data_IF_844147988795
#
_entry.id   IF_844147988795
#
_cell.length_a   1.000
_cell.length_b   1.000
_cell.length_c   1.000
_cell.angle_alpha   90.00
_cell.angle_beta   90.00
_cell.angle_gamma   90.00
#
_symmetry.space_group_name_H-M   'P 1'
#
loop_
_entity.id
_entity.type
_entity.pdbx_description
1 polymer ?
#
# COMPACT_ATOMS: atom_id res chain seq x y z
N UNK A 1 23.42 23.41 -7.14
CA UNK A 1 23.99 22.40 -5.98
C UNK A 1 22.86 21.71 -5.78
N UNK A 2 23.08 20.28 -6.38
CA UNK A 2 21.86 20.01 -6.16
C UNK A 2 21.74 19.03 -4.84
N UNK A 3 20.93 18.90 -3.99
CA UNK A 3 21.03 18.89 -2.18
C UNK A 3 20.93 17.10 -2.49
N UNK A 4 21.64 17.13 -1.16
CA UNK A 4 22.22 15.48 -1.16
C UNK A 4 20.89 14.77 -1.02
N UNK A 5 21.05 13.60 -1.86
CA UNK A 5 19.94 12.61 -1.89
C UNK A 5 19.70 11.91 -0.44
N UNK A 6 18.66 12.49 0.10
CA UNK A 6 18.40 11.73 1.62
C UNK A 6 18.26 10.05 1.43
N UNK A 7 19.06 9.90 2.79
CA UNK A 7 19.10 8.48 3.27
C UNK A 7 17.86 7.85 3.11
N UNK A 8 17.63 6.79 2.36
CA UNK A 8 16.46 5.44 2.02
C UNK A 8 15.92 5.32 3.44
N UNK A 9 15.36 5.33 4.22
CA UNK A 9 14.81 4.73 4.75
C UNK A 9 13.50 4.27 4.61
N UNK A 10 13.14 2.95 4.68
CA UNK A 10 12.05 2.38 4.60
C UNK A 10 11.16 2.29 6.00
N UNK A 11 11.49 2.94 6.76
CA UNK A 11 10.64 3.35 7.89
C UNK A 11 10.27 5.19 7.50
N UNK A 12 8.60 5.13 8.66
CA UNK A 12 8.54 6.80 8.33
C UNK A 12 9.26 8.05 9.01
N UNK A 13 10.62 7.45 9.17
CA UNK A 13 11.58 8.58 10.05
C UNK A 13 12.80 7.90 9.16
N UNK A 14 13.78 8.74 9.20
CA UNK A 14 15.22 8.38 8.63
C UNK A 14 15.80 8.23 9.91
N UNK A 15 17.06 7.62 10.31
CA UNK A 15 17.92 7.92 11.20
C UNK A 15 18.68 8.89 10.85
N UNK A 16 18.94 9.99 12.50
CA UNK A 16 19.54 10.42 12.04
C UNK A 16 20.83 10.28 11.66
N UNK A 17 21.51 10.65 10.98
CA UNK A 17 22.52 11.05 10.72
C UNK A 17 23.24 12.23 11.45
N UNK A 18 23.66 12.77 12.52
CA UNK A 18 24.11 14.42 12.86
C UNK A 18 25.12 14.85 11.80
N UNK A 19 25.08 15.59 10.99
CA UNK A 19 25.66 16.02 10.19
C UNK A 19 25.21 17.99 11.37
N UNK A 20 26.99 18.00 11.22
CA UNK A 20 27.26 19.36 12.03
C UNK A 20 26.66 20.47 11.78
N UNK A 21 25.55 20.84 11.07
CA UNK A 21 25.00 21.45 10.68
C UNK A 21 23.42 21.61 10.59
N UNK A 22 22.36 21.78 11.83
CA UNK A 22 21.49 21.59 12.12
C UNK A 22 20.09 21.11 11.09
N UNK A 23 20.38 20.85 10.25
CA UNK A 23 19.32 20.33 9.30
C UNK A 23 19.19 18.37 9.55
N UNK A 24 17.70 18.27 10.24
CA UNK A 24 16.79 17.55 10.47
C UNK A 24 16.88 16.69 8.87
N UNK A 25 17.14 15.63 8.97
CA UNK A 25 17.26 14.72 7.75
C UNK A 25 15.77 14.12 7.79
N UNK A 26 15.24 14.73 6.82
CA UNK A 26 14.27 14.56 6.33
C UNK A 26 13.70 13.24 5.82
N UNK A 27 12.04 12.45 5.95
CA UNK A 27 11.45 11.46 6.12
C UNK A 27 11.33 11.51 4.36
N UNK A 28 11.58 10.66 3.60
CA UNK A 28 11.44 10.69 2.16
C UNK A 28 10.58 9.61 2.10
N UNK A 29 9.60 9.18 2.88
CA UNK A 29 8.35 7.96 2.83
C UNK A 29 7.29 8.62 2.32
N UNK A 30 7.10 7.81 1.26
CA UNK A 30 5.74 8.40 0.45
C UNK A 30 4.26 8.25 1.66
N UNK A 31 3.22 8.42 0.87
CA UNK A 31 1.61 8.20 1.32
C UNK A 31 1.42 6.80 1.81
N UNK A 32 2.27 6.47 3.01
CA UNK A 32 1.89 4.68 3.71
C UNK A 32 1.05 5.40 4.96
N UNK A 33 0.04 3.78 4.09
CA UNK A 33 -0.71 3.69 5.29
C UNK A 33 0.04 3.69 7.14
N UNK A 34 0.94 2.92 6.84
CA UNK A 34 1.68 2.45 8.34
C UNK A 34 1.94 3.89 8.94
N UNK A 35 2.08 4.95 7.99
CA UNK A 35 2.89 6.11 8.82
C UNK A 35 1.43 6.96 9.57
N UNK A 36 0.69 6.72 9.14
CA UNK A 36 -0.72 7.28 9.60
C UNK A 36 -1.14 6.64 11.45
N UNK A 37 -0.46 4.88 11.14
CA UNK A 37 -0.38 4.09 12.88
C UNK A 37 0.73 5.26 13.89
N UNK A 38 2.15 5.30 13.01
CA UNK A 38 2.70 5.55 13.59
C UNK A 38 2.70 7.28 13.94
N UNK A 39 1.97 8.23 13.54
CA UNK A 39 1.50 9.60 13.35
C UNK A 39 0.44 9.63 14.32
N UNK A 40 -0.42 8.75 14.87
CA UNK A 40 -1.08 8.72 15.76
C UNK A 40 -0.49 8.73 17.41
N UNK A 41 0.76 7.65 16.76
CA UNK A 41 1.02 7.48 18.03
C UNK A 41 1.88 8.02 19.01
N UNK A 42 2.36 9.25 17.73
CA UNK A 42 3.66 9.88 18.25
C UNK A 42 2.51 11.64 18.86
N UNK A 43 1.14 11.82 18.38
CA UNK A 43 0.30 12.67 19.20
C UNK A 43 0.42 11.81 20.44
N UNK A 44 0.22 11.19 20.83
CA UNK A 44 0.04 10.78 22.54
C UNK A 44 1.06 10.52 23.52
N UNK A 45 2.16 10.42 22.85
CA UNK A 45 3.43 10.55 23.01
C UNK A 45 4.14 12.06 23.45
N UNK A 46 4.17 12.99 22.73
CA UNK A 46 4.85 14.41 22.34
C UNK A 46 4.82 15.23 23.60
N UNK A 47 6.08 15.43 23.90
CA UNK A 47 6.38 16.22 24.81
C UNK A 47 6.57 17.69 24.02
N UNK A 48 6.18 19.08 23.93
CA UNK A 48 6.72 20.16 23.43
C UNK A 48 7.70 19.84 22.24
N UNK A 49 9.30 19.40 23.16
CA UNK A 49 10.53 19.32 22.16
C UNK A 49 10.00 18.72 20.58
N UNK A 50 8.89 17.71 20.86
CA UNK A 50 8.65 16.82 19.23
C UNK A 50 7.74 17.19 19.08
N UNK A 51 6.95 17.88 19.07
CA UNK A 51 6.06 18.75 17.88
C UNK A 51 7.11 19.62 16.94
N UNK A 52 8.19 20.13 17.32
CA UNK A 52 8.64 20.79 16.14
C UNK A 52 9.09 19.84 15.09
N UNK A 53 9.94 18.80 16.05
CA UNK A 53 10.13 17.47 14.56
C UNK A 53 9.52 17.06 13.91
N UNK A 54 8.02 17.05 14.23
CA UNK A 54 6.69 16.66 13.72
C UNK A 54 6.16 17.45 12.59
N UNK A 55 6.87 18.76 12.49
CA UNK A 55 6.39 20.19 12.23
C UNK A 55 8.01 21.04 11.85
N UNK A 56 8.59 20.62 10.79
CA UNK A 56 10.04 21.20 11.27
C UNK A 56 9.65 22.61 10.46
N UNK A 57 8.78 22.74 9.27
CA UNK A 57 9.35 23.79 8.05
C UNK A 57 7.38 24.31 8.39
N UNK A 58 6.54 24.42 9.24
CA UNK A 58 4.72 24.96 8.84
C UNK A 58 5.10 26.00 9.72
N UNK A 59 4.88 27.54 8.97
CA UNK A 59 4.07 28.91 9.57
C UNK A 59 3.01 28.67 9.46
N UNK A 60 2.51 28.53 10.66
CA UNK A 60 0.81 28.26 10.49
C UNK A 60 -0.01 29.39 10.53
N UNK A 61 -0.61 29.78 9.08
CA UNK A 61 -1.37 31.20 8.68
C UNK A 61 -2.87 30.98 9.81
N UNK A 62 -2.92 32.37 9.89
CA UNK A 62 -3.95 32.29 11.21
C UNK A 62 -5.57 32.84 10.20
N UNK A 63 -6.78 32.00 9.85
CA UNK A 63 -7.47 32.30 9.05
C UNK A 63 -8.67 33.09 10.23
N UNK A 64 -8.16 34.07 10.77
CA UNK A 64 -8.98 35.48 11.53
C UNK A 64 -7.99 36.75 12.16
N UNK A 65 -8.50 37.21 11.02
CA UNK A 65 -7.54 38.76 11.00
C UNK A 65 -6.12 38.99 10.44
N UNK A 66 -5.84 37.71 9.75
CA UNK A 66 -4.77 38.14 8.92
C UNK A 66 -2.96 38.44 9.88
N UNK A 67 -3.24 37.87 10.69
CA UNK A 67 -2.41 37.75 11.49
C UNK A 67 -1.31 36.28 11.23
N UNK A 68 -0.61 36.06 10.90
CA UNK A 68 0.49 34.84 11.06
C UNK A 68 0.52 34.08 12.85
N UNK A 69 0.46 33.18 13.02
CA UNK A 69 0.37 32.45 14.39
C UNK A 69 1.37 32.06 14.61
N UNK A 70 2.74 32.26 13.72
CA UNK A 70 3.78 31.87 14.08
C UNK A 70 4.52 30.48 14.05
N UNK A 71 5.48 30.02 13.88
CA UNK A 71 6.02 28.68 13.69
C UNK A 71 5.90 28.13 15.10
N UNK A 72 5.64 26.26 14.90
CA UNK A 72 5.65 25.75 15.95
C UNK A 72 7.20 25.83 17.12
N UNK A 73 7.04 26.22 18.07
CA UNK A 73 8.23 26.64 18.93
C UNK A 73 8.14 24.88 19.81
N UNK A 74 9.62 24.69 20.73
CA UNK A 74 9.94 24.10 21.72
C UNK A 74 9.13 24.03 23.28
N UNK A 75 8.28 25.03 22.90
CA UNK A 75 7.33 25.38 24.12
C UNK A 75 5.92 25.00 23.76
N UNK A 76 5.81 24.76 22.55
CA UNK A 76 4.03 24.85 22.08
C UNK A 76 3.58 23.75 22.33
N UNK A 77 2.21 23.68 23.28
CA UNK A 77 1.77 22.25 23.48
C UNK A 77 1.27 21.89 22.40
N UNK A 78 0.43 20.63 22.51
CA UNK A 78 -0.83 19.71 21.47
C UNK A 78 -1.85 20.47 21.61
N UNK A 79 -1.98 21.25 22.94
CA UNK A 79 -3.41 21.43 23.33
C UNK A 79 -3.30 23.34 22.84
N UNK A 80 -1.85 23.69 22.19
CA UNK A 80 -2.06 24.82 21.90
C UNK A 80 -2.53 24.74 20.56
N UNK A 81 -3.27 26.73 20.38
CA UNK A 81 -3.89 27.07 19.06
C UNK A 81 -3.25 26.54 17.55
N UNK A 82 -2.16 27.26 17.47
CA UNK A 82 -1.01 26.65 16.66
C UNK A 82 -0.98 25.18 16.15
N UNK A 83 -0.50 24.09 17.04
CA UNK A 83 -0.42 22.94 17.14
C UNK A 83 -1.81 22.50 16.41
N UNK A 84 -2.81 22.32 17.15
CA UNK A 84 -4.43 21.85 16.71
C UNK A 84 -4.76 22.37 14.89
N UNK A 85 -4.47 23.45 14.96
CA UNK A 85 -3.86 23.93 13.18
C UNK A 85 -2.96 23.03 12.19
N UNK A 86 -1.91 22.99 12.75
CA UNK A 86 -0.95 22.68 11.95
C UNK A 86 -1.19 20.74 11.62
N UNK A 87 -1.65 20.11 13.34
CA UNK A 87 -2.34 18.73 12.92
C UNK A 87 -3.89 18.66 11.81
N UNK A 88 -4.31 19.81 12.05
CA UNK A 88 -5.72 19.54 11.15
C UNK A 88 -5.39 19.81 10.01
N UNK A 89 -4.46 20.82 9.38
CA UNK A 89 -4.28 20.41 8.30
C UNK A 89 -2.85 20.03 7.66
N UNK A 90 -2.48 18.87 8.66
CA UNK A 90 -1.61 17.68 8.26
C UNK A 90 -1.67 17.30 7.10
N UNK A 91 -1.08 16.57 6.00
CA UNK A 91 -1.49 15.88 5.15
C UNK A 91 -0.68 14.50 5.53
N UNK A 92 -0.82 13.26 4.84
CA UNK A 92 -0.56 11.62 4.69
C UNK A 92 1.62 11.82 4.79
N UNK A 93 1.95 11.05 6.00
CA UNK A 93 3.10 11.20 6.27
C UNK A 93 3.47 12.02 7.95
N UNK A 94 5.25 11.78 7.96
CA UNK A 94 5.66 12.61 9.25
C UNK A 94 7.00 13.38 8.82
N UNK A 95 7.10 14.28 9.17
CA UNK A 95 8.22 15.04 9.19
C UNK A 95 8.50 15.27 7.79
N UNK A 96 7.83 15.96 7.02
CA UNK A 96 8.04 15.90 5.13
C UNK A 96 8.34 17.23 4.95
N UNK A 97 9.18 17.66 3.86
CA UNK A 97 9.15 19.28 3.49
C UNK A 97 8.42 19.58 3.23
N UNK A 98 7.58 18.79 1.78
CA UNK A 98 6.17 19.31 0.84
C UNK A 98 5.22 18.40 1.75
N UNK A 99 3.92 18.28 2.39
CA UNK A 99 2.64 17.41 2.09
C UNK A 99 1.39 18.06 1.24
N UNK A 100 0.88 16.96 0.93
CA UNK A 100 -0.87 17.41 0.35
C UNK A 100 -1.59 17.66 1.60
N UNK A 101 -2.13 18.76 1.21
CA UNK A 101 -2.99 19.55 2.63
C UNK A 101 -4.55 18.57 2.62
N UNK A 102 -5.33 18.35 3.83
CA UNK A 102 -6.83 17.83 3.70
C UNK A 102 -7.35 18.21 2.59
N UNK A 103 -8.63 17.39 2.13
CA UNK A 103 -9.64 17.76 1.27
C UNK A 103 -10.25 18.75 1.90
N UNK A 104 -10.89 20.15 1.69
CA UNK A 104 -11.35 21.05 2.40
C UNK A 104 -11.16 21.86 3.47
N UNK A 105 -10.16 22.08 3.23
CA UNK A 105 -9.02 22.53 4.08
C UNK A 105 -8.27 23.75 3.40
N UNK A 106 -8.69 25.28 3.71
CA UNK A 106 -7.68 26.40 2.78
C UNK A 106 -7.89 26.18 1.21
N UNK A 107 -8.93 25.76 1.04
CA UNK A 107 -9.23 25.31 -0.60
C UNK A 107 -8.49 24.08 -1.54
N UNK A 108 -7.46 23.49 -0.15
CA UNK A 108 -7.10 22.16 -0.84
C UNK A 108 -8.08 21.05 -1.04
N UNK A 109 -8.07 20.49 -2.61
CA UNK A 109 -8.70 19.12 -2.67
C UNK A 109 -8.05 18.04 -2.24
N UNK A 110 -7.23 17.70 -1.18
CA UNK A 110 -6.91 16.58 -0.77
C UNK A 110 -5.85 15.73 -2.20
N UNK A 111 -5.64 14.67 -2.09
CA UNK A 111 -4.51 14.25 -3.15
C UNK A 111 -5.65 13.83 -4.13
N UNK A 112 -5.82 14.80 -4.80
CA UNK A 112 -7.18 14.45 -5.73
C UNK A 112 -6.37 13.38 -7.00
N UNK A 113 -5.27 13.56 -7.42
CA UNK A 113 -4.76 12.03 -8.17
C UNK A 113 -4.93 11.01 -7.76
N UNK A 114 -4.54 10.44 -6.61
CA UNK A 114 -4.93 9.60 -6.04
C UNK A 114 -6.16 8.61 -5.70
N UNK A 115 -7.04 10.27 -5.50
CA UNK A 115 -8.65 9.92 -5.62
C UNK A 115 -8.90 8.71 -6.64
N UNK A 116 -9.01 9.90 -8.19
CA UNK A 116 -9.60 9.47 -9.13
C UNK A 116 -8.75 8.73 -9.56
N UNK A 117 -7.04 7.90 -9.22
CA UNK A 117 -6.53 7.08 -10.22
C UNK A 117 -7.08 5.56 -9.09
N UNK A 118 -7.17 6.00 -7.96
CA UNK A 118 -8.09 4.81 -7.53
C UNK A 118 -9.02 4.06 -7.93
N UNK A 119 -10.35 5.07 -7.98
CA UNK A 119 -11.39 4.85 -8.49
C UNK A 119 -11.04 4.24 -10.21
N UNK A 120 -10.57 4.85 -10.96
CA UNK A 120 -10.01 4.10 -12.28
C UNK A 120 -9.52 2.68 -12.54
N UNK A 121 -8.71 2.40 -11.03
CA UNK A 121 -8.21 1.20 -11.13
C UNK A 121 -9.24 0.38 -10.68
N UNK A 122 -10.24 0.78 -9.76
CA UNK A 122 -11.47 -0.34 -9.37
C UNK A 122 -12.22 -0.11 -10.49
N UNK A 123 -12.60 0.25 -11.30
CA UNK A 123 -12.71 -0.27 -12.75
C UNK A 123 -12.23 -1.24 -13.32
N UNK A 124 -10.75 -1.44 -13.50
CA UNK A 124 -9.99 -1.82 -14.24
C UNK A 124 -10.12 -3.19 -13.59
N UNK A 125 -10.00 -3.52 -12.46
CA UNK A 125 -9.78 -4.86 -11.42
C UNK A 125 -11.11 -5.11 -11.67
N UNK A 126 -11.95 -4.34 -11.44
CA UNK A 126 -13.78 -4.64 -11.40
C UNK A 126 -14.00 -5.95 -12.82
N UNK A 127 -13.43 -5.25 -13.83
CA UNK A 127 -13.29 -6.03 -15.53
C UNK A 127 -12.55 -6.80 -15.29
N UNK A 128 -11.73 -7.04 -14.80
CA UNK A 128 -10.42 -8.44 -14.99
C UNK A 128 -11.17 -9.50 -14.11
N UNK A 129 -12.15 -9.36 -12.82
CA UNK A 129 -12.84 -10.10 -11.71
C UNK A 129 -14.17 -10.17 -13.06
N UNK A 130 -14.51 -9.93 -13.78
CA UNK A 130 -15.76 -10.53 -14.42
C UNK A 130 -15.25 -11.09 -15.44
N UNK A 131 -13.96 -10.58 -16.46
CA UNK A 131 -13.63 -11.70 -16.96
C UNK A 131 -12.58 -13.03 -16.58
N UNK A 132 -12.39 -13.09 -14.76
CA UNK A 132 -12.31 -14.37 -14.30
C UNK A 132 -13.20 -15.08 -14.13
N UNK A 133 -14.53 -14.52 -13.72
CA UNK A 133 -15.33 -15.33 -13.16
C UNK A 133 -16.28 -16.13 -14.28
N UNK A 134 -15.95 -15.21 -15.88
CA UNK A 134 -16.61 -15.83 -16.96
C UNK A 134 -15.78 -16.81 -17.65
N UNK A 135 -14.46 -17.37 -16.81
CA UNK A 135 -14.31 -18.85 -17.40
C UNK A 135 -15.00 -19.94 -17.09
N UNK A 136 -14.74 -20.84 -18.16
CA UNK A 136 -15.67 -21.75 -17.37
C UNK A 136 -14.53 -23.03 -17.19
N UNK A 137 -13.13 -23.42 -17.59
CA UNK A 137 -12.56 -24.02 -17.06
C UNK A 137 -10.62 -23.13 -17.11
N UNK A 138 -10.47 -23.06 -15.89
CA UNK A 138 -9.20 -22.64 -15.74
C UNK A 138 -8.51 -23.11 -14.50
N UNK A 139 -7.17 -23.15 -14.01
CA UNK A 139 -6.65 -23.68 -13.01
C UNK A 139 -6.68 -23.00 -12.01
N UNK A 140 -6.93 -22.97 -11.19
CA UNK A 140 -7.00 -22.27 -9.40
C UNK A 140 -7.91 -20.68 -9.60
N UNK A 141 -8.86 -20.96 -10.96
CA UNK A 141 -9.58 -19.87 -10.85
C UNK A 141 -10.46 -19.30 -9.42
N UNK A 142 -10.73 -19.98 -8.33
CA UNK A 142 -11.26 -19.17 -7.29
C UNK A 142 -10.51 -19.19 -6.34
N UNK A 143 -9.03 -19.24 -6.27
CA UNK A 143 -8.11 -18.94 -5.66
C UNK A 143 -7.37 -17.69 -6.23
N UNK A 144 -7.63 -17.49 -7.43
CA UNK A 144 -6.99 -16.08 -8.48
C UNK A 144 -7.86 -15.10 -7.74
N UNK A 145 -9.34 -15.17 -8.11
CA UNK A 145 -10.64 -14.60 -7.89
C UNK A 145 -10.57 -13.64 -6.68
N UNK A 146 -10.20 -14.96 -5.55
CA UNK A 146 -9.76 -14.30 -3.92
C UNK A 146 -8.91 -13.00 -3.93
N UNK A 147 -7.57 -13.55 -4.44
CA UNK A 147 -6.72 -12.47 -4.64
C UNK A 147 -7.14 -11.07 -5.28
N UNK A 148 -7.80 -10.84 -6.80
CA UNK A 148 -8.08 -10.07 -7.44
C UNK A 148 -9.36 -9.24 -6.39
N UNK A 149 -10.41 -10.18 -5.99
CA UNK A 149 -11.15 -9.55 -4.95
C UNK A 149 -10.61 -8.70 -3.34
N UNK A 150 -9.62 -9.00 -3.23
CA UNK A 150 -8.55 -8.69 -1.58
C UNK A 150 -7.72 -7.18 -2.12
N UNK A 151 -7.54 -7.62 -3.70
CA UNK A 151 -6.77 -5.87 -4.22
C UNK A 151 -7.68 -5.42 -4.73
N UNK A 152 -8.95 -5.42 -4.79
CA UNK A 152 -10.30 -4.36 -5.14
C UNK A 152 -10.71 -3.91 -4.23
N UNK A 153 -10.44 -4.23 -3.01
CA UNK A 153 -10.58 -4.23 -1.23
C UNK A 153 -10.16 -3.25 -1.11
N UNK A 154 -8.41 -3.09 -1.22
CA UNK A 154 -7.53 -2.56 -0.91
C UNK A 154 -7.63 -1.54 -1.34
N UNK A 155 -8.32 -0.92 -2.96
CA UNK A 155 -8.60 0.23 -3.81
C UNK A 155 -9.51 1.59 -3.15
N UNK A 156 -10.33 1.21 -2.71
CA UNK A 156 -11.00 2.06 -1.46
C UNK A 156 -10.58 2.47 -0.26
N UNK A 157 -9.79 1.60 0.40
CA UNK A 157 -9.35 1.61 1.46
C UNK A 157 -8.02 2.58 1.08
N UNK A 158 -7.12 2.74 0.26
CA UNK A 158 -5.89 3.77 -0.58
C UNK A 158 -6.74 5.31 -0.69
N UNK A 159 -7.89 5.21 -1.14
CA UNK A 159 -8.75 6.48 -0.76
C UNK A 159 -9.04 7.09 0.49
N UNK A 160 -9.03 6.03 0.98
CA UNK A 160 -9.29 6.54 2.75
C UNK A 160 -8.39 6.88 3.27
N UNK A 161 -7.28 6.01 3.29
CA UNK A 161 -5.90 6.31 3.82
C UNK A 161 -5.08 6.96 3.90
N UNK A 162 -4.67 7.38 2.33
CA UNK A 162 -3.40 8.00 1.36
C UNK A 162 -4.18 9.39 0.65
N UNK A 163 -5.37 9.14 0.16
CA UNK A 163 -5.93 10.55 -0.17
C UNK A 163 -6.21 11.69 0.31
N UNK A 164 -5.82 11.96 1.87
CA UNK A 164 -5.79 13.18 2.56
C UNK A 164 -7.02 13.46 2.54
N UNK A 165 -8.15 12.57 2.40
CA UNK A 165 -9.68 12.74 2.62
C UNK A 165 -9.84 13.02 4.30
N UNK A 166 -9.26 11.46 5.66
CA UNK A 166 -9.65 12.00 7.03
C UNK A 166 -8.40 12.79 7.24
N UNK A 167 -8.80 13.11 9.03
CA UNK A 167 -7.93 13.94 9.38
C UNK A 167 -6.87 12.99 10.02
N UNK A 168 -5.66 13.62 9.49
CA UNK A 168 -4.02 13.11 10.15
C UNK A 168 -4.67 12.34 11.51
N UNK A 169 -4.12 11.33 12.22
CA UNK A 169 -4.09 11.34 13.38
C UNK A 169 -5.38 10.64 14.11
N UNK A 170 -6.36 10.86 13.50
CA UNK A 170 -7.72 10.55 13.90
C UNK A 170 -7.83 9.16 14.34
N UNK A 171 -8.85 8.91 14.80
CA UNK A 171 -9.04 7.12 15.52
C UNK A 171 -9.26 6.31 14.39
N UNK A 172 -10.16 7.23 12.94
CA UNK A 172 -10.50 6.74 12.89
C UNK A 172 -9.71 6.19 11.16
N UNK A 173 -8.88 6.83 11.12
CA UNK A 173 -7.92 7.07 10.23
C UNK A 173 -6.81 5.90 10.23
N UNK A 174 -6.52 5.86 11.88
CA UNK A 174 -5.94 4.87 11.89
C UNK A 174 -5.89 3.62 12.17
N UNK A 175 -7.64 3.26 12.63
CA UNK A 175 -8.40 1.89 12.54
C UNK A 175 -8.33 1.56 11.32
N UNK A 176 -8.68 2.68 10.02
CA UNK A 176 -8.63 2.25 8.84
C UNK A 176 -7.67 1.92 8.10
N UNK A 177 -6.26 2.14 8.34
CA UNK A 177 -5.06 2.00 8.03
C UNK A 177 -4.37 1.09 8.53
N UNK A 178 -4.58 0.41 9.65
CA UNK A 178 -4.85 -1.13 10.49
C UNK A 178 -4.93 -1.91 9.78
N UNK A 179 -6.44 -1.70 9.17
CA UNK A 179 -7.25 -2.85 8.12
C UNK A 179 -6.52 -2.64 7.09
N UNK A 180 -5.78 -1.71 6.25
CA UNK A 180 -5.49 -1.88 4.65
C UNK A 180 -4.27 -2.66 4.85
N UNK A 181 -3.58 -2.16 5.77
CA UNK A 181 -1.83 -2.26 6.09
C UNK A 181 -2.00 -4.18 6.00
N UNK A 182 -2.98 -4.59 7.10
CA UNK A 182 -3.32 -5.94 7.15
C UNK A 182 -3.68 -6.39 6.31
N UNK A 183 -4.78 -6.06 5.10
CA UNK A 183 -5.29 -6.58 4.00
C UNK A 183 -4.50 -6.40 3.44
N UNK A 184 -2.91 -5.79 2.89
CA UNK A 184 -2.12 -5.75 1.71
C UNK A 184 -0.61 -7.62 2.34
N UNK A 185 -0.93 -7.32 3.48
CA UNK A 185 -0.33 -8.91 4.26
C UNK A 185 -0.53 -9.51 3.64
N UNK A 186 -2.00 -10.37 4.00
CA UNK A 186 -3.02 -10.90 3.74
C UNK A 186 -3.01 -11.62 2.23
N UNK A 187 -3.52 -10.41 1.57
CA UNK A 187 -3.41 -10.26 0.15
C UNK A 187 -1.80 -10.99 -0.67
N UNK A 188 -0.95 -10.77 -0.13
CA UNK A 188 0.11 -11.36 -0.66
C UNK A 188 0.76 -12.70 -0.30
N UNK A 189 0.17 -13.70 0.99
CA UNK A 189 -0.16 -14.60 0.92
C UNK A 189 -1.29 -15.50 0.70
N UNK A 190 -2.31 -14.45 0.11
CA UNK A 190 -3.15 -15.35 -1.83
C UNK A 190 -2.29 -15.11 -2.66
N UNK A 191 -1.70 -14.73 -2.90
CA UNK A 191 -0.94 -14.33 -3.72
C UNK A 191 -0.06 -15.69 -3.96
N UNK A 192 0.80 -16.09 -2.81
CA UNK A 192 1.79 -17.02 -2.47
C UNK A 192 0.46 -18.17 -2.57
N UNK A 193 -0.03 -18.55 -1.85
CA UNK A 193 -1.28 -19.55 -1.77
C UNK A 193 -1.61 -20.08 -3.11
N UNK A 194 -2.07 -18.96 -3.94
CA UNK A 194 -1.81 -19.29 -5.80
C UNK A 194 -0.92 -19.98 -6.08
N UNK A 195 0.63 -19.46 -5.96
CA UNK A 195 1.55 -20.44 -6.62
C UNK A 195 2.26 -21.72 -6.31
N UNK A 196 1.44 -21.99 -4.61
CA UNK A 196 1.41 -23.19 -4.14
C UNK A 196 0.26 -24.37 -4.88
N UNK A 197 -1.18 -23.81 -4.98
CA UNK A 197 -1.87 -24.20 -5.75
C UNK A 197 -1.29 -24.49 -7.39
N UNK A 198 -0.72 -23.43 -7.82
CA UNK A 198 -0.47 -23.99 -9.23
C UNK A 198 0.42 -25.12 -9.66
N UNK A 199 1.34 -25.21 -8.06
CA UNK A 199 1.97 -26.90 -8.40
C UNK A 199 1.54 -28.04 -8.50
N UNK A 200 0.38 -27.98 -8.11
CA UNK A 200 -0.89 -29.53 -8.62
C UNK A 200 -0.41 -30.33 -7.52
N UNK A 201 -0.24 -29.97 -6.32
CA UNK A 201 0.40 -30.52 -5.02
C UNK A 201 -0.75 -30.61 -4.37
N UNK A 202 -1.76 -29.48 -4.33
CA UNK A 202 -3.39 -29.36 -3.63
C UNK A 202 -4.02 -29.74 -5.18
N UNK A 203 -5.55 -30.29 -4.59
CA UNK A 203 -6.25 -29.50 -5.86
C UNK A 203 -6.74 -28.50 -6.04
N UNK A 204 -6.92 -28.26 -6.92
CA UNK A 204 -7.18 -26.63 -7.16
C UNK A 204 -8.76 -26.80 -7.18
N UNK A 205 -9.64 -25.42 -6.72
CA UNK A 205 -11.20 -25.03 -6.76
C UNK A 205 -11.31 -25.81 -5.97
N UNK A 206 -11.24 -26.79 -4.80
CA UNK A 206 -11.48 -27.76 -3.59
C UNK A 206 -11.43 -27.03 -1.97
N UNK A 207 -12.41 -27.17 -1.75
CA UNK A 207 -12.08 -26.94 -0.01
C UNK A 207 -11.14 -27.08 0.62
N UNK A 208 -9.76 -28.79 0.47
CA UNK A 208 -8.64 -28.62 0.83
C UNK A 208 -7.74 -27.47 0.61
N UNK A 209 -7.97 -26.90 -1.04
CA UNK A 209 -6.97 -25.36 -1.40
C UNK A 209 -7.41 -23.97 -0.62
N UNK A 210 -8.97 -23.76 -0.17
CA UNK A 210 -8.91 -22.63 0.25
C UNK A 210 -9.52 -22.48 1.46
N UNK A 211 -9.62 -23.64 2.14
CA UNK A 211 -9.56 -23.44 3.38
C UNK A 211 -8.35 -23.25 4.18
N UNK A 212 -6.97 -23.83 4.26
CA UNK A 212 -5.92 -23.45 4.65
C UNK A 212 -5.25 -22.16 4.15
N UNK A 213 -5.61 -21.37 2.56
CA UNK A 213 -5.28 -20.51 2.09
C UNK A 213 -5.95 -19.33 2.98
N UNK A 214 -7.36 -19.81 3.04
CA UNK A 214 -8.07 -18.62 3.65
C UNK A 214 -8.11 -18.51 5.51
N UNK A 215 -7.46 -19.67 6.26
CA UNK A 215 -7.42 -19.70 7.60
C UNK A 215 -5.71 -19.22 7.79
N UNK A 216 -4.51 -19.15 7.15
CA UNK A 216 -3.59 -18.49 6.86
C UNK A 216 -3.83 -16.86 6.47
N UNK A 217 -4.41 -16.70 5.58
CA UNK A 217 -4.63 -15.12 5.41
C UNK A 217 -5.48 -14.69 6.48
N UNK A 218 -6.92 -15.49 7.10
CA UNK A 218 -7.53 -14.95 8.75
C UNK A 218 -6.44 -14.61 9.62
N UNK A 219 -5.42 -15.58 9.90
CA UNK A 219 -4.63 -15.35 11.11
C UNK A 219 -3.22 -14.16 10.61
N UNK A 220 -2.96 -14.04 9.67
CA UNK A 220 -1.62 -12.96 9.55
C UNK A 220 -2.54 -11.69 9.25
N UNK A 221 -4.26 -11.26 8.45
CA UNK A 221 -4.88 -10.10 8.71
C UNK A 221 -4.88 -9.83 10.16
N UNK A 222 -5.62 -10.94 11.10
CA UNK A 222 -5.96 -10.51 12.35
C UNK A 222 -4.30 -10.21 13.50
N UNK A 223 -3.31 -11.01 13.31
CA UNK A 223 -1.96 -10.73 13.88
C UNK A 223 -1.85 -8.78 13.16
N UNK A 224 -1.64 -8.77 12.43
CA UNK A 224 -0.73 -7.67 11.35
C UNK A 224 -2.05 -6.54 12.02
N UNK A 225 -3.44 -6.53 11.85
CA UNK A 225 -4.06 -5.54 12.72
C UNK A 225 -3.83 -5.38 14.07
N UNK A 226 -4.11 -6.42 15.13
CA UNK A 226 -3.57 -6.72 16.25
C UNK A 226 -2.10 -5.43 16.19
N UNK A 227 -1.13 -5.84 16.00
CA UNK A 227 0.11 -5.14 15.55
C UNK A 227 0.03 -4.06 15.58
N UNK A 228 -0.54 -3.37 13.91
CA UNK A 228 -1.14 -2.01 13.75
C UNK A 228 -1.47 -1.01 14.13
N UNK A 229 -2.88 -1.92 15.34
CA UNK A 229 -3.59 -1.00 16.62
C UNK A 229 -3.02 -1.02 17.70
N UNK A 230 -1.76 -1.96 18.29
CA UNK A 230 -1.38 -1.74 19.05
C UNK A 230 -0.31 -0.27 18.87
N UNK A 231 0.13 0.04 17.70
CA UNK A 231 1.39 0.97 17.36
C UNK A 231 0.61 1.89 17.41
N UNK A 232 -0.61 2.00 17.32
CA UNK A 232 -1.64 3.40 16.23
C UNK A 232 -2.15 3.43 18.28
N UNK A 233 -2.91 2.80 19.01
CA UNK A 233 -3.43 3.05 20.64
C UNK A 233 -2.75 3.14 21.50
N UNK A 234 -0.99 2.08 21.29
CA UNK A 234 -0.73 1.78 22.49
C UNK A 234 -1.44 1.22 24.04
N UNK A 235 -1.86 -0.19 23.31
CA UNK A 235 -2.40 -1.63 23.89
C UNK A 235 -1.73 -1.99 24.46
N UNK A 236 -0.60 -2.67 24.33
CA UNK A 236 0.45 -3.37 24.97
C UNK A 236 1.90 -2.77 25.17
N UNK A 237 2.78 -3.00 25.84
CA UNK A 237 4.18 -2.19 26.02
C UNK A 237 5.35 -2.73 25.25
N UNK A 238 4.98 -3.94 24.87
CA UNK A 238 5.57 -5.08 23.40
C UNK A 238 6.28 -4.89 22.81
N UNK A 239 5.23 -3.88 21.64
CA UNK A 239 5.66 -3.34 20.29
C UNK A 239 5.49 -1.87 20.55
N UNK A 240 5.17 -0.84 21.37
CA UNK A 240 5.81 0.35 21.50
C UNK A 240 7.22 0.87 20.89
N UNK A 241 7.44 1.53 20.92
CA UNK A 241 8.54 2.87 20.29
C UNK A 241 9.77 2.01 21.66
N UNK A 242 10.94 1.00 21.15
CA UNK A 242 11.86 1.00 21.89
C UNK A 242 11.84 2.18 22.69
N UNK A 243 12.09 2.46 24.27
CA UNK A 243 13.07 3.00 25.10
C UNK A 243 12.58 4.59 25.01
N UNK A 244 12.36 5.00 26.22
CA UNK A 244 12.73 6.33 26.75
C UNK A 244 12.65 7.74 26.26
N UNK A 245 12.56 8.12 24.76
CA UNK A 245 12.84 9.29 24.60
C UNK A 245 12.14 8.76 23.48
N UNK A 246 10.32 9.55 23.24
CA UNK A 246 10.06 9.06 21.67
C UNK A 246 10.99 10.55 21.07
N UNK A 247 11.62 10.48 20.35
CA UNK A 247 13.07 11.15 19.35
C UNK A 247 12.21 10.87 17.86
N UNK A 248 11.54 11.24 17.40
CA UNK A 248 10.72 11.07 15.92
C UNK A 248 12.31 10.52 14.93
N UNK A 249 13.37 11.05 15.27
CA UNK A 249 14.56 9.98 14.50
C UNK A 249 14.44 8.14 14.50
N UNK A 250 13.49 7.97 15.58
CA UNK A 250 13.80 6.22 15.95
C UNK A 250 12.00 5.64 15.80
N UNK A 251 11.22 5.73 15.17
CA UNK A 251 9.86 5.55 14.28
C UNK A 251 10.41 4.22 14.06
N UNK A 252 10.90 3.18 15.10
CA UNK A 252 10.99 1.92 14.26
C UNK A 252 9.84 0.68 15.05
N UNK A 253 8.75 0.16 14.07
CA UNK A 253 8.09 -0.85 15.28
C UNK A 253 8.86 -2.13 14.14
N UNK A 254 9.77 -3.35 14.42
CA UNK A 254 10.01 -3.95 13.12
C UNK A 254 9.44 -5.04 12.98
N UNK A 255 8.19 -5.52 13.51
CA UNK A 255 7.21 -6.08 13.22
C UNK A 255 6.61 -5.66 12.50
N UNK A 256 5.81 -4.16 12.54
CA UNK A 256 4.58 -3.75 11.65
C UNK A 256 5.71 -3.56 9.94
N UNK A 257 6.98 -2.69 10.28
CA UNK A 257 7.74 -3.09 9.18
C UNK A 257 8.05 -4.43 8.47
N UNK A 258 8.42 -5.56 8.60
CA UNK A 258 8.47 -6.46 8.26
C UNK A 258 7.18 -7.41 7.92
N UNK A 259 6.38 -6.70 8.14
CA UNK A 259 4.92 -7.79 8.04
C UNK A 259 4.51 -6.45 6.28
N UNK A 260 4.56 -5.35 6.76
CA UNK A 260 3.99 -4.63 5.81
C UNK A 260 4.79 -4.20 4.51
N UNK A 261 6.30 -4.34 4.66
CA UNK A 261 7.26 -4.17 3.36
C UNK A 261 8.00 -5.59 3.29
N UNK A 262 8.63 -6.24 4.37
CA UNK A 262 9.52 -7.44 4.04
C UNK A 262 8.83 -8.02 3.17
N UNK A 263 7.48 -8.82 4.16
CA UNK A 263 7.14 -9.94 3.76
C UNK A 263 5.93 -9.65 2.52
N UNK A 264 5.72 -8.54 1.91
CA UNK A 264 5.19 -8.72 0.74
C UNK A 264 6.23 -8.77 -0.56
N UNK A 265 7.33 -8.40 -0.24
CA UNK A 265 8.44 -8.37 -0.86
C UNK A 265 9.02 -9.66 -1.15
N UNK A 266 9.07 -10.51 -0.09
CA UNK A 266 10.11 -12.14 -0.27
C UNK A 266 8.57 -12.96 -0.77
N UNK A 267 7.36 -12.54 -0.36
CA UNK A 267 6.18 -13.23 -1.09
C UNK A 267 5.91 -13.34 -2.71
N UNK A 268 6.41 -11.93 -3.14
CA UNK A 268 6.45 -11.75 -4.73
C UNK A 268 7.21 -12.65 -5.12
N UNK A 269 8.55 -12.48 -4.87
CA UNK A 269 9.72 -13.06 -5.03
C UNK A 269 9.50 -14.25 -5.17
N UNK A 270 9.23 -14.98 -4.15
CA UNK A 270 8.69 -16.58 -3.61
C UNK A 270 7.66 -16.55 -4.90
N UNK A 271 6.70 -16.17 -4.91
CA UNK A 271 5.55 -16.16 -6.15
C UNK A 271 6.33 -16.44 -7.30
N UNK A 272 7.20 -15.33 -7.64
CA UNK A 272 8.04 -15.35 -9.14
C UNK A 272 8.43 -16.61 -9.56
N UNK A 273 9.13 -17.21 -8.51
CA UNK A 273 10.10 -18.21 -8.57
C UNK A 273 9.78 -19.88 -8.69
N UNK A 274 7.98 -19.41 -8.00
CA UNK A 274 7.55 -21.12 -7.98
C UNK A 274 6.83 -20.61 -9.40
N UNK A 275 6.31 -19.70 -10.08
CA UNK A 275 5.49 -19.35 -11.18
C UNK A 275 6.24 -19.45 -12.27
N UNK A 276 7.44 -19.23 -12.15
CA UNK A 276 8.01 -19.27 -13.34
C UNK A 276 8.76 -20.97 -13.56
N UNK A 277 9.17 -21.36 -12.54
CA UNK A 277 9.36 -23.03 -12.34
C UNK A 277 8.50 -24.15 -12.84
N UNK A 278 7.08 -23.39 -12.57
CA UNK A 278 6.04 -24.60 -12.72
C UNK A 278 5.49 -24.47 -14.14
N UNK A 279 5.81 -23.09 -14.72
CA UNK A 279 5.57 -22.36 -16.61
C UNK A 279 6.42 -22.88 -16.99
N UNK A 280 7.94 -22.81 -16.41
CA UNK A 280 9.02 -23.19 -17.90
C UNK A 280 8.99 -24.47 -17.56
N UNK A 281 8.86 -25.21 -16.37
CA UNK A 281 9.57 -26.97 -16.25
C UNK A 281 8.18 -27.64 -16.38
N UNK A 282 7.16 -27.36 -15.91
CA UNK A 282 5.93 -28.02 -16.65
C UNK A 282 5.08 -27.94 -17.24
N UNK A 283 4.55 -26.49 -17.59
CA UNK A 283 3.92 -26.63 -18.62
C UNK A 283 4.89 -25.80 -20.17
N UNK A 284 6.22 -25.97 -19.82
CA UNK A 284 7.23 -25.57 -20.85
C UNK A 284 7.04 -24.83 -22.17
N UNK A 285 5.65 -23.49 -21.51
CA UNK A 285 5.28 -22.36 -22.34
C UNK A 285 5.76 -21.32 -22.36
N UNK A 286 6.76 -20.33 -22.75
CA UNK A 286 7.32 -18.95 -22.77
C UNK A 286 7.10 -18.21 -22.53
N UNK A 287 5.26 -17.81 -23.41
CA UNK A 287 4.87 -16.69 -23.13
C UNK A 287 4.61 -16.24 -22.28
N UNK A 288 3.78 -16.85 -21.01
CA UNK A 288 3.50 -16.51 -19.73
C UNK A 288 4.55 -16.32 -18.65
N UNK A 289 5.97 -16.71 -19.07
CA UNK A 289 7.07 -16.22 -18.43
C UNK A 289 7.32 -14.65 -18.25
N UNK A 290 6.73 -14.68 -19.41
CA UNK A 290 7.19 -13.16 -20.07
C UNK A 290 6.22 -12.03 -19.00
N UNK A 291 5.37 -12.77 -18.93
CA UNK A 291 3.93 -11.65 -18.27
C UNK A 291 4.49 -11.44 -17.04
N UNK A 292 4.50 -12.89 -16.53
CA UNK A 292 5.29 -12.55 -14.48
C UNK A 292 6.49 -11.87 -14.58
N UNK A 293 7.23 -11.91 -15.74
CA UNK A 293 8.29 -11.09 -14.73
C UNK A 293 8.04 -9.55 -15.27
N UNK A 294 7.01 -9.31 -16.14
CA UNK A 294 6.79 -7.90 -16.25
C UNK A 294 5.57 -7.84 -15.28
N UNK A 295 4.90 -8.41 -14.72
CA UNK A 295 4.10 -8.45 -13.41
C UNK A 295 4.95 -7.97 -12.27
N UNK A 296 6.24 -8.51 -11.92
CA UNK A 296 7.01 -8.18 -10.94
C UNK A 296 7.94 -7.13 -11.28
N UNK A 297 8.61 -6.89 -12.74
CA UNK A 297 9.17 -5.74 -12.75
C UNK A 297 8.17 -4.10 -12.36
N UNK A 298 7.32 -4.05 -12.89
CA UNK A 298 6.01 -3.26 -12.57
C UNK A 298 5.72 -3.20 -11.01
N UNK A 299 5.54 -4.21 -9.89
CA UNK A 299 5.14 -4.13 -8.70
C UNK A 299 6.62 -3.45 -7.73
N UNK A 300 7.81 -4.00 -8.40
CA UNK A 300 8.95 -3.37 -7.59
C UNK A 300 9.12 -1.88 -7.88
N UNK A 301 8.83 -1.55 -9.20
CA UNK A 301 8.65 -0.29 -9.96
C UNK A 301 7.77 0.97 -9.36
N UNK A 302 6.49 0.30 -8.71
CA UNK A 302 5.57 0.93 -8.11
C UNK A 302 6.57 0.98 -6.65
N UNK A 303 6.78 0.01 -6.07
CA UNK A 303 7.41 0.33 -4.86
C UNK A 303 8.54 1.44 -4.99
N UNK A 304 9.52 1.18 -6.03
CA UNK A 304 10.47 2.46 -6.11
C UNK A 304 9.77 3.42 -5.89
N UNK A 305 8.91 4.27 -6.91
CA UNK A 305 8.28 5.34 -7.14
C UNK A 305 7.79 5.70 -5.64
N UNK A 306 6.80 4.63 -5.14
CA UNK A 306 6.42 5.14 -3.73
C UNK A 306 7.29 5.35 -2.52
N UNK A 307 9.34 5.02 -2.62
CA UNK A 307 9.35 5.89 -1.54
C UNK A 307 10.32 7.05 -2.34
N UNK A 308 11.11 6.71 -4.05
CA UNK A 308 11.92 7.92 -4.05
C UNK A 308 11.28 9.52 -4.66
N UNK A 309 10.11 8.99 -5.53
CA UNK A 309 9.16 10.08 -5.84
C UNK A 309 8.70 11.12 -4.89
N UNK A 310 8.02 10.71 -3.95
CA UNK A 310 7.24 11.47 -3.39
C UNK A 310 7.33 12.63 -2.74
N UNK A 311 8.77 13.46 -2.52
CA UNK A 311 8.99 14.51 -1.88
C UNK A 311 9.12 15.55 -3.56
N UNK A 312 9.98 14.90 -4.23
CA UNK A 312 10.29 16.01 -5.88
C UNK A 312 8.88 16.07 -6.74
N UNK A 313 7.73 15.50 -6.18
CA UNK A 313 6.50 15.35 -7.45
C UNK A 313 5.92 16.07 -6.35
N UNK A 314 5.94 16.13 -5.00
CA UNK A 314 5.02 17.19 -4.07
C UNK A 314 5.68 18.73 -4.41
N UNK A 315 7.04 18.74 -4.30
CA UNK A 315 7.50 19.86 -4.56
C UNK A 315 7.31 20.55 -6.08
N UNK A 316 7.53 19.61 -6.82
CA UNK A 316 7.06 20.26 -8.39
C UNK A 316 5.95 20.38 -8.65
N UNK A 317 4.29 19.90 -8.23
CA UNK A 317 3.55 20.33 -7.90
C UNK A 317 2.71 21.57 -7.03
N UNK A 318 3.88 22.18 -6.26
CA UNK A 318 3.10 22.83 -4.65
C UNK A 318 2.23 22.12 -4.08
N UNK A 319 2.35 21.28 -3.88
CA UNK A 319 1.87 20.46 -2.83
C UNK A 319 0.43 19.40 -3.29
N UNK A 320 0.34 19.42 -4.21
CA UNK A 320 -0.70 18.98 -5.11
C UNK A 320 -1.03 17.43 -5.03
N UNK A 321 0.31 16.95 -5.10
CA UNK A 321 -0.36 15.72 -5.88
C UNK A 321 1.47 14.84 -4.73
N UNK A 322 0.78 13.23 -4.87
CA UNK A 322 1.91 12.46 -4.15
C UNK A 322 2.71 11.75 -5.03
N UNK A 323 3.82 10.98 -4.79
CA UNK A 323 3.48 9.46 -5.68
C UNK A 323 2.74 8.29 -5.38
N UNK A 324 1.89 8.31 -4.40
CA UNK A 324 0.70 7.53 -4.64
C UNK A 324 -0.11 7.11 -5.67
N UNK A 325 -0.44 7.89 -6.53
CA UNK A 325 -1.04 8.06 -7.90
C UNK A 325 -0.43 7.08 -8.48
N UNK A 326 1.09 7.71 -9.09
CA UNK A 326 1.84 6.53 -9.83
C UNK A 326 2.10 5.10 -9.45
N UNK A 327 1.99 4.80 -8.13
CA UNK A 327 2.46 3.55 -7.45
C UNK A 327 1.61 2.90 -8.14
N UNK A 328 0.05 3.55 -7.28
CA UNK A 328 -1.69 2.89 -7.42
C UNK A 328 -1.34 2.35 -8.89
N UNK A 329 -1.22 2.78 -10.02
CA UNK A 329 -0.95 2.92 -11.29
C UNK A 329 -0.60 1.38 -11.78
N UNK A 330 1.07 1.84 -11.28
CA UNK A 330 1.72 0.77 -11.44
C UNK A 330 1.65 -0.90 -11.06
N UNK A 331 1.23 -0.31 -9.64
CA UNK A 331 0.64 -1.76 -9.00
C UNK A 331 -0.38 -2.34 -9.44
N UNK A 332 -1.88 -1.68 -10.38
CA UNK A 332 -2.70 -2.01 -10.36
C UNK A 332 -2.01 -2.77 -12.10
N UNK A 333 -1.49 -2.10 -13.06
CA UNK A 333 -0.68 -2.40 -14.24
C UNK A 333 0.00 -4.25 -13.89
N UNK A 334 0.65 -4.47 -12.99
CA UNK A 334 1.64 -5.63 -12.38
C UNK A 334 0.55 -6.35 -12.11
N UNK A 335 -1.28 -6.22 -11.32
CA UNK A 335 -2.03 -7.10 -11.37
C UNK A 335 -2.69 -7.68 -12.38
N UNK A 336 -3.00 -6.20 -13.53
CA UNK A 336 -3.18 -6.49 -14.75
C UNK A 336 -2.18 -7.62 -15.59
N UNK A 337 -1.14 -7.20 -15.78
CA UNK A 337 0.05 -8.35 -16.40
C UNK A 337 -0.28 -9.67 -15.45
N UNK A 338 -0.01 -9.83 -14.14
CA UNK A 338 -0.17 -11.12 -13.71
C UNK A 338 -2.12 -11.98 -14.18
N UNK A 339 -2.85 -11.18 -14.17
CA UNK A 339 -4.56 -11.49 -15.22
C UNK A 339 -3.78 -12.34 -16.40
N UNK A 340 -3.53 -11.54 -17.01
CA UNK A 340 -2.84 -11.79 -18.33
C UNK A 340 -1.83 -13.06 -18.63
N UNK A 341 -0.68 -13.36 -17.45
CA UNK A 341 0.09 -14.12 -17.25
C UNK A 341 -1.22 -15.76 -17.04
N UNK A 342 -1.91 -15.36 -15.95
CA UNK A 342 -2.45 -16.53 -15.44
C UNK A 342 -3.60 -16.98 -16.55
N UNK A 343 -4.35 -15.96 -17.54
CA UNK A 343 -5.31 -16.31 -18.47
C UNK A 343 -4.81 -16.78 -19.87
N UNK A 344 -3.23 -16.57 -19.98
CA UNK A 344 -2.11 -17.30 -20.95
C UNK A 344 -2.15 -18.51 -20.37
N UNK A 345 -1.96 -19.17 -19.72
CA UNK A 345 -1.86 -20.71 -19.17
C UNK A 345 -3.05 -21.37 -19.81
N UNK A 346 -4.08 -20.82 -19.71
CA UNK A 346 -5.40 -21.44 -20.15
C UNK A 346 -5.83 -21.49 -21.43
N UNK A 347 -4.75 -21.09 -22.63
CA UNK A 347 -5.15 -20.89 -24.22
C UNK A 347 -5.95 -21.79 -24.81
N UNK A 348 -6.02 -23.23 -23.95
CA UNK A 348 -6.83 -24.37 -24.39
C UNK A 348 -8.01 -24.47 -24.55
N UNK A 349 -8.98 -23.26 -24.12
CA UNK A 349 -9.97 -23.41 -24.44
C UNK A 349 -11.16 -22.72 -24.96
N UNK A 350 -10.45 -21.51 -25.48
CA UNK A 350 -10.96 -20.30 -26.05
C UNK A 350 -11.78 -20.52 -27.51
N UNK A 351 -11.58 -21.57 -28.49
CA UNK A 351 -11.51 -21.68 -29.68
C UNK A 351 -12.47 -23.14 -30.02
N UNK A 352 -13.19 -23.60 -29.05
CA UNK A 352 -14.01 -25.15 -29.83
C UNK A 352 -15.12 -24.20 -29.67
N UNK A 353 -16.01 -23.73 -30.94
CA UNK A 353 -17.23 -23.40 -31.62
C UNK A 353 -17.84 -25.21 -31.12
N UNK A 354 -18.62 -25.23 -30.05
CA UNK A 354 -20.13 -26.53 -30.76
C UNK A 354 -19.87 -27.21 -31.53
N UNK A 355 -18.82 -28.21 -32.30
CA UNK A 355 -19.02 -28.64 -33.15
C UNK A 355 -20.32 -29.99 -32.83
N UNK A 356 -21.50 -29.63 -32.53
CA UNK A 356 -22.54 -30.32 -32.67
C UNK A 356 -23.19 -29.96 -33.13
N UNK A 357 -23.65 -29.22 -34.46
CA UNK A 357 -24.75 -28.96 -35.21
C UNK A 357 -24.35 -29.47 -36.25
N UNK A 358 -23.24 -29.99 -37.08
CA UNK A 358 -23.27 -30.24 -38.96
C UNK A 358 -22.45 -31.97 -38.83
N UNK A 359 -22.22 -32.29 -38.06
CA UNK A 359 -22.02 -33.88 -38.41
C UNK A 359 -23.20 -34.87 -37.88
N UNK A 360 -24.82 -33.76 -37.87
CA UNK A 360 -26.01 -34.59 -37.90
C UNK A 360 -26.76 -34.09 -39.52
N UNK A 361 -26.20 -34.11 -40.24
CA UNK A 361 -27.06 -34.08 -41.25
C UNK A 361 -26.27 -35.78 -41.85
N UNK A 362 -25.75 -36.31 -41.36
CA UNK A 362 -25.59 -37.74 -41.91
C UNK A 362 -26.40 -38.48 -41.81
N UNK A 363 -28.23 -38.05 -41.69
CA UNK A 363 -28.92 -39.36 -41.43
C UNK A 363 -29.13 -39.76 -43.26
N UNK A 364 -28.55 -41.61 -43.53
CA UNK A 364 -28.70 -41.93 -44.36
C UNK A 364 -30.30 -42.25 -44.30
N UNK A 365 -31.01 -42.27 -45.16
CA UNK A 365 -31.75 -42.77 -45.85
C UNK A 365 -31.85 -42.48 -47.82
#
# INVERSE_FOLDING_TARGET
>A
MVPPYGSFSPFCSSPSGASDQGDVSISTAGPLPHCNLFFRSLLKVTSPPALTTLFPFRDVTGLGNGRPLGPITTETSVEDLVATRAINRAGTGVGLRCDVGRLGQEGSLGDIAQLITSIFCFLIVSFLIFRTIRRRAAVGRIEILYFFLLFALTLPLRILTTANVLEQGSAALAVISAIHVALNVGMMWILLGNAIVATQVVPDGTPTSIIPMSLIFLVLFGFTVYIALDQAFGISRWFMLTSGRAEVGQLRNIALWTLSILWPYLASIVYLAIMLYVVYYHLEETRPCFWFILSFLLFAASQAVLFLASQPLCEASNGKVTSGFLSTLLETAAVAMLFAAWSSITEAEWDEPIYMEEYNSGYKY
#
